data_IF_454970450782
#
_entry.id   IF_454970450782
#
_cell.length_a   1.000
_cell.length_b   1.000
_cell.length_c   1.000
_cell.angle_alpha   90.00
_cell.angle_beta   90.00
_cell.angle_gamma   90.00
#
_symmetry.space_group_name_H-M   'P 1'
#
loop_
_entity.id
_entity.type
_entity.pdbx_description
1 polymer ?
#
# COMPACT_ATOMS: atom_id res chain seq x y z
N UNK A 1 5.81 -3.17 19.59
CA UNK A 1 6.11 -4.14 18.31
C UNK A 1 6.71 -5.45 18.70
N UNK A 2 6.09 -6.81 18.00
CA UNK A 2 6.39 -8.05 18.36
C UNK A 2 7.54 -8.58 18.10
N UNK A 3 8.01 -7.78 17.37
CA UNK A 3 9.44 -8.51 16.82
C UNK A 3 9.70 -9.71 16.12
N UNK A 4 8.58 -10.09 15.27
CA UNK A 4 8.00 -11.45 14.87
C UNK A 4 8.80 -11.60 13.49
N UNK A 5 9.62 -10.76 12.93
CA UNK A 5 10.36 -11.11 11.85
C UNK A 5 9.57 -10.49 10.78
N UNK A 6 10.40 -10.92 9.82
CA UNK A 6 9.54 -10.46 8.13
C UNK A 6 8.69 -11.16 7.68
N UNK A 7 7.44 -10.87 7.45
CA UNK A 7 6.33 -11.64 6.44
C UNK A 7 6.89 -11.92 5.34
N UNK A 8 6.97 -13.40 4.35
CA UNK A 8 7.24 -13.55 3.06
C UNK A 8 6.01 -13.26 1.98
N UNK A 9 5.89 -12.15 2.16
CA UNK A 9 4.21 -11.66 1.27
C UNK A 9 4.05 -12.12 0.31
N UNK A 10 5.35 -12.19 -0.84
CA UNK A 10 5.39 -12.33 -2.07
C UNK A 10 5.11 -13.90 -2.36
N UNK A 11 5.71 -14.73 -1.27
CA UNK A 11 5.87 -16.02 -1.45
C UNK A 11 4.06 -16.80 -1.01
N UNK A 12 3.80 -16.06 -0.02
CA UNK A 12 2.34 -16.44 0.36
C UNK A 12 1.19 -16.19 -0.43
N UNK A 13 1.43 -14.68 -1.53
CA UNK A 13 0.51 -15.07 -2.53
C UNK A 13 0.39 -15.62 -3.37
N UNK A 14 1.90 -16.00 -4.21
CA UNK A 14 1.97 -16.77 -4.88
C UNK A 14 1.52 -18.26 -4.41
N UNK A 15 1.46 -18.51 -3.02
CA UNK A 15 0.60 -19.89 -2.63
C UNK A 15 -0.71 -19.89 -1.98
N UNK A 16 -1.39 -18.93 -2.85
CA UNK A 16 -2.39 -18.68 -3.15
C UNK A 16 -3.13 -18.56 -1.69
N UNK A 17 -2.54 -17.87 -0.49
CA UNK A 17 -2.86 -17.10 0.69
C UNK A 17 -3.17 -15.59 0.37
N UNK A 18 -4.45 -15.76 0.48
CA UNK A 18 -5.00 -14.11 0.86
C UNK A 18 -4.21 -13.32 1.36
N UNK A 19 -3.73 -12.40 1.01
CA UNK A 19 -3.10 -11.97 2.05
C UNK A 19 -4.00 -10.01 1.60
N UNK A 20 -3.93 -9.18 3.20
CA UNK A 20 -3.81 -7.87 3.07
C UNK A 20 -2.72 -6.87 3.69
N UNK A 21 -2.84 -5.78 3.63
CA UNK A 21 -2.20 -4.74 4.53
C UNK A 21 -2.97 -4.35 5.48
N UNK A 22 -2.80 -4.12 6.93
CA UNK A 22 -3.32 -3.35 8.13
C UNK A 22 -2.08 -2.90 8.77
N UNK A 23 -2.39 -1.82 9.85
CA UNK A 23 -2.16 -0.81 10.58
C UNK A 23 -1.33 -1.64 11.76
N UNK A 24 -2.02 -2.92 12.15
CA UNK A 24 -2.15 -3.72 13.43
C UNK A 24 -2.19 -2.33 14.61
N UNK A 25 -3.63 -1.51 14.66
CA UNK A 25 -3.97 -0.82 16.06
C UNK A 25 -3.54 -1.12 17.19
N UNK A 26 -2.97 -0.65 18.11
CA UNK A 26 -2.26 -1.26 19.17
C UNK A 26 -1.03 -1.94 19.16
N UNK A 27 -1.00 -2.87 18.60
CA UNK A 27 0.59 -3.33 18.18
C UNK A 27 1.36 -2.44 17.35
N UNK A 28 0.97 -2.10 16.21
CA UNK A 28 1.43 -1.25 14.97
C UNK A 28 1.60 0.33 15.67
N UNK A 29 2.55 0.91 15.17
CA UNK A 29 3.03 2.52 15.45
C UNK A 29 2.34 3.40 14.92
N UNK A 30 1.79 3.35 13.86
CA UNK A 30 1.14 3.86 12.73
C UNK A 30 -0.36 3.81 12.70
N UNK A 31 -0.98 4.11 12.19
CA UNK A 31 -2.76 3.91 11.93
C UNK A 31 -2.64 4.10 10.17
N UNK A 32 -1.85 5.24 9.63
CA UNK A 32 -2.13 5.75 8.20
C UNK A 32 -1.40 4.36 7.49
N UNK A 33 -2.55 3.92 6.38
CA UNK A 33 -2.43 2.99 5.46
C UNK A 33 -1.12 3.22 4.66
N UNK A 34 -1.34 4.16 4.43
CA UNK A 34 -0.23 4.85 3.37
C UNK A 34 1.41 4.85 3.87
N UNK A 35 1.22 4.81 4.92
CA UNK A 35 2.59 4.27 5.40
C UNK A 35 2.62 3.06 6.13
N UNK A 36 1.86 2.27 6.13
CA UNK A 36 2.08 0.72 5.89
C UNK A 36 2.40 0.36 4.72
N UNK A 37 1.52 0.62 3.57
CA UNK A 37 2.13 0.38 2.41
C UNK A 37 3.60 0.50 2.18
N UNK A 38 4.20 2.06 2.25
CA UNK A 38 5.98 1.97 1.98
C UNK A 38 6.59 1.37 3.37
N UNK A 39 6.37 1.14 4.51
CA UNK A 39 6.96 0.14 5.53
C UNK A 39 7.02 -1.47 4.84
N UNK A 40 6.11 -1.68 4.77
CA UNK A 40 5.62 -3.19 3.92
C UNK A 40 6.90 -3.21 2.18
N UNK A 41 6.89 -1.98 1.71
CA UNK A 41 7.76 -2.56 0.77
C UNK A 41 9.11 -2.12 1.21
N UNK A 42 9.66 -1.56 2.39
CA UNK A 42 10.82 -1.61 2.73
C UNK A 42 11.09 -2.77 3.22
N UNK A 43 10.36 -3.22 4.10
CA UNK A 43 10.39 -4.70 5.09
C UNK A 43 10.71 -5.64 4.03
N UNK A 44 9.60 -5.96 2.69
CA UNK A 44 10.07 -6.83 1.44
C UNK A 44 11.59 -6.18 1.30
N UNK A 45 11.99 -5.31 0.68
CA UNK A 45 13.49 -4.99 0.18
C UNK A 45 14.31 -5.52 1.32
N UNK A 46 14.28 -4.92 2.18
CA UNK A 46 15.32 -5.69 3.20
C UNK A 46 15.64 -7.07 3.25
N UNK A 47 14.69 -7.72 3.56
CA UNK A 47 14.25 -9.27 3.31
C UNK A 47 15.25 -9.90 2.18
N UNK A 48 14.80 -9.71 1.06
CA UNK A 48 15.47 -9.92 0.18
C UNK A 48 17.03 -9.66 -0.07
N UNK A 49 17.32 -8.20 0.59
CA UNK A 49 18.56 -8.10 0.81
C UNK A 49 19.22 -9.35 1.51
N UNK A 50 18.90 -9.62 2.81
CA UNK A 50 19.66 -10.43 3.49
C UNK A 50 18.63 -11.88 3.47
N UNK A 51 18.06 -12.13 2.93
CA UNK A 51 17.70 -13.66 2.74
C UNK A 51 18.01 -14.54 1.42
N UNK A 52 17.55 -13.70 0.30
CA UNK A 52 17.36 -14.08 -1.33
C UNK A 52 18.43 -13.70 -2.32
N UNK A 53 18.77 -12.40 -2.08
CA UNK A 53 19.94 -11.71 -3.04
C UNK A 53 21.17 -12.54 -2.14
N UNK A 54 21.73 -13.05 -0.89
CA UNK A 54 22.61 -13.76 -0.17
C UNK A 54 24.11 -13.46 -1.13
N UNK A 55 24.29 -11.93 -0.95
CA UNK A 55 25.48 -11.24 -1.79
C UNK A 55 25.64 -11.71 -3.40
N UNK A 56 24.30 -12.04 -4.06
CA UNK A 56 24.77 -11.97 -5.19
C UNK A 56 24.14 -10.69 -5.89
N UNK A 57 24.60 -9.60 -6.63
CA UNK A 57 24.25 -8.20 -7.46
C UNK A 57 23.56 -8.80 -7.99
N UNK A 58 23.35 -9.64 -9.41
CA UNK A 58 22.37 -9.85 -9.90
C UNK A 58 21.09 -11.00 -9.97
N UNK A 59 20.83 -11.18 -8.75
CA UNK A 59 19.67 -11.72 -8.18
C UNK A 59 18.58 -11.34 -8.24
N UNK A 60 17.92 -12.17 -9.30
CA UNK A 60 16.33 -11.58 -9.16
C UNK A 60 15.29 -10.85 -8.48
N UNK A 61 15.16 -9.65 -8.41
CA UNK A 61 14.23 -8.95 -7.29
C UNK A 61 13.19 -9.39 -7.24
N UNK A 62 13.02 -9.84 -5.77
CA UNK A 62 11.71 -10.46 -5.51
C UNK A 62 11.40 -9.72 -3.91
N UNK A 63 10.83 -8.52 -4.70
CA UNK A 63 10.36 -7.54 -3.59
C UNK A 63 9.14 -6.81 -3.82
N UNK A 64 8.05 -6.55 -3.05
CA UNK A 64 7.01 -5.68 -2.97
C UNK A 64 7.03 -4.47 -3.80
N UNK A 65 5.96 -3.76 -4.94
CA UNK A 65 6.60 -3.05 -5.79
C UNK A 65 5.12 -2.27 -4.95
N UNK A 66 5.16 -1.01 -5.79
CA UNK A 66 4.05 -0.13 -5.43
C UNK A 66 2.96 -0.57 -5.87
N UNK A 67 2.34 -1.37 -6.88
CA UNK A 67 1.84 -1.51 -7.25
C UNK A 67 0.85 -3.19 -6.60
N UNK A 68 2.05 -3.77 -5.97
CA UNK A 68 1.79 -4.71 -5.10
C UNK A 68 1.59 -4.32 -3.71
N UNK A 69 1.95 -3.12 -3.09
CA UNK A 69 1.61 -2.60 -1.81
C UNK A 69 0.42 -2.25 -2.13
N UNK A 70 -0.23 -1.41 -3.16
CA UNK A 70 -1.57 -0.64 -3.66
C UNK A 70 -2.62 -1.66 -3.34
N UNK A 71 -2.67 -2.84 -4.67
CA UNK A 71 -3.54 -4.02 -4.56
C UNK A 71 -3.96 -4.55 -2.88
N UNK A 72 -2.57 -4.62 -2.34
CA UNK A 72 -2.88 -5.64 -0.70
C UNK A 72 -3.44 -4.77 0.29
N UNK A 73 -3.53 -3.18 0.21
CA UNK A 73 -3.78 -2.57 0.77
C UNK A 73 -5.50 -2.12 0.41
N UNK A 74 -5.75 -2.24 -0.92
CA UNK A 74 -7.36 -2.04 -1.59
C UNK A 74 -8.00 -3.39 -1.77
N UNK A 75 -7.85 -4.12 -3.23
CA UNK A 75 -8.87 -4.86 -3.64
C UNK A 75 -8.27 -6.35 -2.73
N UNK A 76 -6.95 -6.64 -2.75
CA UNK A 76 -6.18 -7.32 -1.66
C UNK A 76 -6.94 -8.07 -0.18
N UNK A 77 -6.62 -6.58 0.26
CA UNK A 77 -7.30 -7.13 1.28
C UNK A 77 -8.65 -6.59 2.24
N UNK A 78 -9.80 -6.13 0.73
CA UNK A 78 -10.92 -5.61 0.78
C UNK A 78 -11.86 -7.26 0.28
N UNK A 79 -11.25 -8.24 -0.11
CA UNK A 79 -11.64 -9.58 -0.66
C UNK A 79 -11.83 -9.96 0.54
N UNK A 80 -11.76 -9.98 1.75
CA UNK A 80 -12.21 -10.80 3.06
C UNK A 80 -13.71 -10.09 2.97
N UNK A 81 -13.87 -8.80 2.77
CA UNK A 81 -15.29 -8.23 3.22
C UNK A 81 -15.89 -8.86 1.39
N UNK A 82 -15.69 -8.84 0.90
CA UNK A 82 -16.29 -8.90 -0.65
C UNK A 82 -15.95 -8.20 -1.89
N UNK A 83 -17.02 -7.51 -2.63
CA UNK A 83 -16.82 -6.46 -3.98
C UNK A 83 -16.14 -5.25 -2.74
N UNK A 84 -14.74 -4.99 -1.94
CA UNK A 84 -14.46 -3.62 -1.86
C UNK A 84 -13.23 -3.48 -2.68
N UNK A 85 -12.75 -2.08 -2.23
CA UNK A 85 -11.46 -1.97 -2.41
C UNK A 85 -10.71 -2.05 -4.11
N UNK A 86 -11.97 -1.80 -4.87
CA UNK A 86 -11.78 -1.35 -6.49
C UNK A 86 -12.72 -0.75 -6.53
N UNK A 87 -12.95 0.21 -8.48
CA UNK A 87 -13.88 0.59 -8.89
C UNK A 87 -14.30 0.08 -9.86
N UNK A 88 -14.28 -1.22 -9.83
CA UNK A 88 -14.92 -2.51 -10.73
C UNK A 88 -16.28 -2.36 -10.79
N UNK A 89 -17.30 -2.92 -11.32
CA UNK A 89 -18.44 -2.74 -11.88
C UNK A 89 -18.80 -3.66 -10.86
N UNK A 90 -19.99 -3.39 -9.85
CA UNK A 90 -20.50 -3.89 -8.82
C UNK A 90 -19.41 -4.04 -7.56
N UNK A 91 -19.09 -3.53 -7.39
CA UNK A 91 -17.91 -2.57 -6.22
C UNK A 91 -18.98 -1.79 -5.38
N UNK A 92 -18.11 -1.68 -4.03
CA UNK A 92 -19.23 -0.85 -3.20
C UNK A 92 -18.01 0.12 -3.29
N UNK A 93 -18.66 1.44 -3.65
CA UNK A 93 -17.50 2.57 -3.78
C UNK A 93 -16.82 3.13 -2.78
N UNK A 94 -15.99 2.82 -2.09
CA UNK A 94 -15.11 2.71 -1.21
C UNK A 94 -13.93 3.90 -1.72
N UNK A 95 -13.79 4.96 -1.64
CA UNK A 95 -12.88 5.75 -1.82
C UNK A 95 -12.04 7.06 -1.22
N UNK A 96 -10.69 7.13 -1.36
CA UNK A 96 -10.38 7.91 -1.01
C UNK A 96 -9.47 9.04 -1.86
N UNK A 97 -9.58 10.59 -1.42
CA UNK A 97 -9.44 11.47 -2.48
C UNK A 97 -7.93 12.32 -1.95
N UNK A 98 -6.83 12.05 -2.95
CA UNK A 98 -5.68 12.23 -2.63
C UNK A 98 -5.45 13.61 -3.51
N UNK A 99 -4.81 15.12 -2.68
CA UNK A 99 -4.34 15.86 -3.55
C UNK A 99 -2.89 16.00 -3.04
N UNK A 100 -2.11 16.12 -4.02
CA UNK A 100 -0.83 15.88 -4.48
C UNK A 100 0.08 17.28 -5.10
N UNK A 101 -1.38 18.68 -5.05
CA UNK A 101 -0.82 19.62 -5.64
C UNK A 101 0.69 20.34 -4.95
N UNK A 102 0.24 20.20 -3.88
CA UNK A 102 1.78 20.30 -2.86
C UNK A 102 3.54 19.96 -3.29
N UNK A 103 2.94 18.41 -4.05
CA UNK A 103 4.37 17.53 -4.80
C UNK A 103 4.62 18.41 -5.81
N UNK A 104 3.38 19.08 -6.70
CA UNK A 104 3.86 19.70 -7.92
C UNK A 104 5.23 20.43 -8.50
N UNK A 105 5.44 19.82 -9.53
CA UNK A 105 6.91 20.59 -9.96
C UNK A 105 6.76 20.66 -11.54
N UNK A 106 8.03 20.89 -12.31
CA UNK A 106 7.88 21.51 -13.94
C UNK A 106 7.80 20.42 -14.82
N UNK A 107 7.65 18.88 -13.80
CA UNK A 107 7.58 17.73 -14.46
C UNK A 107 6.15 17.36 -14.72
N UNK A 108 5.60 17.18 -16.10
CA UNK A 108 4.40 16.25 -16.12
C UNK A 108 4.96 14.80 -15.85
N UNK A 109 3.89 14.25 -15.08
CA UNK A 109 3.78 12.62 -14.22
C UNK A 109 2.87 12.00 -14.91
N UNK A 110 2.74 10.68 -15.21
CA UNK A 110 2.16 9.96 -15.03
C UNK A 110 1.30 9.46 -13.81
N UNK A 111 -0.24 9.15 -13.53
CA UNK A 111 -0.18 8.86 -12.41
C UNK A 111 -0.09 7.88 -11.58
N UNK A 112 0.60 6.31 -12.05
CA UNK A 112 1.52 5.65 -11.67
C UNK A 112 2.66 6.58 -10.82
N UNK A 113 3.46 7.48 -10.92
CA UNK A 113 4.79 8.30 -10.51
C UNK A 113 4.02 8.94 -9.81
N UNK A 114 2.94 9.98 -9.94
CA UNK A 114 2.27 10.57 -9.01
C UNK A 114 1.92 9.56 -7.13
N UNK A 115 1.01 8.78 -7.60
CA UNK A 115 0.88 8.47 -6.76
C UNK A 115 2.56 7.72 -5.63
N UNK A 116 3.17 7.17 -6.40
CA UNK A 116 4.23 6.77 -5.83
C UNK A 116 5.16 7.57 -5.05
N UNK A 117 4.95 9.36 -5.67
CA UNK A 117 5.60 10.25 -4.92
C UNK A 117 4.75 10.81 -3.16
N UNK A 118 3.17 10.26 -3.51
CA UNK A 118 2.54 10.76 -2.62
C UNK A 118 2.84 9.88 -1.76
N UNK A 119 2.62 8.35 -1.46
CA UNK A 119 3.37 7.00 -0.99
C UNK A 119 4.08 7.60 -0.11
N UNK A 120 5.63 8.69 -0.57
CA UNK A 120 6.89 8.38 -0.03
C UNK A 120 6.78 10.08 0.69
N UNK A 121 5.91 10.99 0.44
CA UNK A 121 5.77 12.31 0.69
C UNK A 121 4.75 13.02 1.48
N UNK A 122 3.50 12.24 1.12
CA UNK A 122 1.97 12.70 2.06
C UNK A 122 2.39 13.48 3.62
N UNK A 123 2.13 14.32 3.57
CA UNK A 123 1.23 14.93 4.47
C UNK A 123 0.01 15.06 5.38
N UNK A 124 -0.20 14.91 6.66
CA UNK A 124 -1.89 14.79 6.83
C UNK A 124 -3.18 15.80 5.72
N UNK A 125 -2.69 17.22 5.62
CA UNK A 125 -3.32 17.29 4.20
C UNK A 125 -3.48 16.61 2.64
N UNK A 126 -2.89 15.69 2.72
CA UNK A 126 -3.14 15.03 1.39
C UNK A 126 -4.70 14.21 1.22
N UNK A 127 -5.25 13.68 2.48
CA UNK A 127 -6.02 13.19 1.91
C UNK A 127 -7.20 14.66 1.76
N UNK A 128 -8.09 15.00 0.91
CA UNK A 128 -9.13 15.91 1.12
C UNK A 128 -10.16 15.58 1.30
N UNK A 129 -10.87 13.83 0.81
CA UNK A 129 -11.91 13.21 1.27
C UNK A 129 -11.86 11.94 1.09
N UNK A 130 -12.94 11.69 1.96
CA UNK A 130 -13.24 9.85 2.11
C UNK A 130 -14.57 9.73 1.92
N UNK A 131 -14.70 8.29 1.17
CA UNK A 131 -16.35 7.79 0.86
C UNK A 131 -16.23 6.37 1.33
N UNK A 132 -17.62 6.00 1.90
CA UNK A 132 -17.70 4.82 2.15
C UNK A 132 -19.14 4.39 2.02
N UNK A 133 -19.73 3.23 1.08
CA UNK A 133 -20.40 3.12 0.21
C UNK A 133 -21.04 4.12 -0.79
N UNK A 134 -20.35 4.92 -1.13
CA UNK A 134 -20.98 6.04 -1.83
C UNK A 134 -20.55 7.57 -1.05
N UNK A 135 -21.42 7.18 0.37
CA UNK A 135 -21.23 8.19 1.43
C UNK A 135 -20.20 8.96 1.84
N UNK A 136 -20.06 10.54 1.79
CA UNK A 136 -19.13 11.12 2.13
C UNK A 136 -18.84 11.07 3.49
N UNK A 137 -17.46 10.46 4.20
CA UNK A 137 -17.23 10.52 5.79
C UNK A 137 -16.61 11.72 6.06
N UNK A 138 -15.54 11.82 5.38
CA UNK A 138 -14.57 13.24 5.46
C UNK A 138 -14.45 13.91 4.38
N UNK A 139 -14.53 14.78 4.53
CA UNK A 139 -14.06 16.30 3.96
C UNK A 139 -13.22 17.70 4.46
N UNK A 140 -11.74 17.44 3.78
CA UNK A 140 -11.08 18.42 4.66
C UNK A 140 -11.77 20.01 4.01
#
# INVERSE_FOLDING_TARGET
NAANGVAPILQMVHDGIRVGLGTDMAGGYNLNLLRTMTDAIQASKLRWCFTERNGDPFAKKNFLTVANAFYLATKGGGSFFGKVGSFEPDYEFDAVVLDDAALADFVERPVQDRFQRILWLYTADTVTAKFIQGTCVYQA
#
